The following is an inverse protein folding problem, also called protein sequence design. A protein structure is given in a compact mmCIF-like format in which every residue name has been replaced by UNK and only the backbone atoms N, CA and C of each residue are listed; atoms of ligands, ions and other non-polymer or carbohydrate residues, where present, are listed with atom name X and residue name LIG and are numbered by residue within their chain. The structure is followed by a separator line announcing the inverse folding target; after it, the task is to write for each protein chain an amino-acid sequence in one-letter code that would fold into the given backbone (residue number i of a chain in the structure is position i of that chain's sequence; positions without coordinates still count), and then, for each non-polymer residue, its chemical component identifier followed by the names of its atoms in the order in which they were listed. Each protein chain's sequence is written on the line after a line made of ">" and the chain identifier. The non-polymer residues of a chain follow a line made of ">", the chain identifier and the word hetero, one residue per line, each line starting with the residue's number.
data_IF_086990289293
#
_entry.id   IF_086990289293
#
_cell.length_a   1.000
_cell.length_b   1.000
_cell.length_c   1.000
_cell.angle_alpha   90.00
_cell.angle_beta   90.00
_cell.angle_gamma   90.00
#
_symmetry.space_group_name_H-M   'P 1'
#
loop_
_entity.id
_entity.type
_entity.pdbx_description
1 polymer ?
#
# COMPACT_ATOMS: atom_id res chain seq x y z
N UNK A 1 -11.65 16.56 25.15
CA UNK A 1 -10.94 16.36 24.11
C UNK A 1 -9.27 15.62 25.02
N UNK A 2 -9.01 16.82 26.19
CA UNK A 2 -8.09 16.58 27.04
C UNK A 2 -7.63 14.65 27.66
N UNK A 3 -8.64 14.22 28.40
CA UNK A 3 -8.95 12.76 28.29
C UNK A 3 -7.96 11.75 27.33
N UNK A 4 -8.65 12.10 26.32
CA UNK A 4 -7.73 10.85 24.90
C UNK A 4 -6.54 11.51 25.06
N UNK A 5 -6.11 12.94 24.83
CA UNK A 5 -4.37 13.29 24.92
C UNK A 5 -3.71 13.16 25.60
N UNK A 6 -4.32 12.86 27.00
CA UNK A 6 -3.90 11.88 28.10
C UNK A 6 -3.39 10.68 28.07
N UNK A 7 -4.71 9.63 27.68
CA UNK A 7 -4.30 8.29 27.81
C UNK A 7 -3.33 8.07 26.41
N UNK A 8 -3.31 8.54 25.36
CA UNK A 8 -2.29 8.60 24.36
C UNK A 8 -1.15 8.79 24.40
N UNK A 9 -0.84 10.10 25.33
CA UNK A 9 0.56 9.92 25.59
C UNK A 9 0.88 8.62 26.39
N UNK A 10 0.04 8.40 27.50
CA UNK A 10 0.46 7.09 28.03
C UNK A 10 0.81 6.31 27.58
N UNK A 11 0.05 5.61 26.14
CA UNK A 11 0.00 4.71 25.61
C UNK A 11 1.46 4.95 24.68
N UNK A 12 2.29 6.30 23.93
CA UNK A 12 2.91 6.19 23.18
C UNK A 12 4.34 5.90 24.44
N UNK A 13 4.10 6.20 25.20
CA UNK A 13 5.30 6.31 26.41
C UNK A 13 5.13 4.48 26.44
N UNK A 14 4.38 4.08 26.57
CA UNK A 14 4.28 2.97 27.42
C UNK A 14 5.20 1.66 26.12
N UNK A 15 4.73 2.21 24.78
CA UNK A 15 5.32 1.37 23.70
C UNK A 15 6.73 2.46 23.19
N UNK A 16 6.99 2.49 23.96
CA UNK A 16 8.74 3.47 24.08
C UNK A 16 8.80 4.44 22.64
N UNK A 17 8.05 5.23 22.47
CA UNK A 17 7.64 6.50 21.37
C UNK A 17 8.08 7.50 21.79
N UNK A 18 9.62 8.26 21.68
CA UNK A 18 9.81 9.19 22.45
C UNK A 18 9.70 10.59 21.51
N UNK A 19 9.55 10.79 20.48
CA UNK A 19 8.99 11.71 19.62
C UNK A 19 7.65 12.46 19.45
N UNK A 20 7.83 13.77 19.42
CA UNK A 20 6.29 14.40 19.73
C UNK A 20 5.53 13.91 18.43
N UNK A 21 4.40 13.21 19.02
CA UNK A 21 3.34 12.74 18.59
C UNK A 21 2.14 13.85 18.69
N UNK A 22 1.45 14.06 18.12
CA UNK A 22 0.49 15.41 17.36
C UNK A 22 -0.61 14.58 18.52
N UNK A 23 -1.78 14.96 19.29
CA UNK A 23 -2.82 13.48 19.45
C UNK A 23 -4.00 13.94 18.70
N UNK A 24 -4.98 13.16 17.83
CA UNK A 24 -5.56 13.36 16.84
C UNK A 24 -5.13 13.55 15.63
N UNK A 25 -4.52 14.43 15.43
CA UNK A 25 -3.69 15.11 13.90
C UNK A 25 -3.03 14.00 13.20
N UNK A 26 -1.76 13.36 14.30
CA UNK A 26 -0.50 12.27 13.70
C UNK A 26 -1.59 10.81 13.58
N UNK A 27 -2.31 10.72 14.50
CA UNK A 27 -3.22 9.13 14.57
C UNK A 27 -4.35 9.15 13.22
N UNK A 28 -4.97 10.76 12.98
CA UNK A 28 -5.54 10.58 11.81
C UNK A 28 -4.32 10.13 10.55
N UNK A 29 -3.19 10.74 10.55
CA UNK A 29 -2.24 10.95 9.14
C UNK A 29 -1.82 9.62 9.39
N UNK A 30 -1.75 8.60 10.31
CA UNK A 30 -1.33 7.16 10.66
C UNK A 30 -2.53 6.33 10.28
N UNK A 31 -3.77 7.01 10.22
CA UNK A 31 -4.77 5.71 10.01
C UNK A 31 -5.10 5.94 7.74
N UNK A 32 -4.77 7.51 7.32
CA UNK A 32 -5.04 7.35 6.25
C UNK A 32 -4.12 6.52 5.41
N UNK A 33 -2.90 6.94 5.84
CA UNK A 33 -1.82 6.40 5.39
C UNK A 33 -1.89 4.69 5.50
N UNK A 34 -2.34 3.75 6.08
CA UNK A 34 -2.35 3.11 6.84
C UNK A 34 -3.48 2.53 5.48
N UNK A 35 -4.33 3.02 5.30
CA UNK A 35 -5.75 2.57 4.67
C UNK A 35 -4.96 2.68 2.85
N UNK A 36 -4.32 3.98 2.58
CA UNK A 36 -4.20 3.65 1.45
C UNK A 36 -2.80 2.59 1.70
N UNK A 37 -2.10 1.97 1.97
CA UNK A 37 -1.02 0.98 2.02
C UNK A 37 -1.73 -0.45 1.73
N UNK A 38 -2.66 -0.58 2.22
CA UNK A 38 -4.00 -1.79 2.28
C UNK A 38 -4.17 -2.06 0.76
N UNK A 39 -4.32 -0.83 0.08
CA UNK A 39 -4.72 -0.39 -1.61
C UNK A 39 -5.85 -0.04 -1.75
N UNK A 40 -6.27 0.51 -0.60
CA UNK A 40 -7.93 1.40 -1.38
C UNK A 40 -7.38 2.69 -1.55
N UNK A 41 -8.31 2.71 -2.75
CA UNK A 41 -8.28 3.97 -3.88
C UNK A 41 -8.47 4.96 -3.67
N UNK A 42 -7.50 6.02 -3.91
CA UNK A 42 -7.21 7.68 -3.79
C UNK A 42 -8.57 8.36 -3.21
N UNK A 43 -9.49 8.31 -3.84
CA UNK A 43 -10.58 8.85 -3.71
C UNK A 43 -11.46 8.25 -2.58
N UNK A 44 -11.36 7.01 -2.32
CA UNK A 44 -11.30 6.41 -0.72
C UNK A 44 -10.94 7.07 0.38
N UNK A 45 -10.01 6.95 0.42
CA UNK A 45 -8.63 7.85 1.25
C UNK A 45 -9.49 9.27 1.75
N UNK A 46 -9.65 9.95 0.82
CA UNK A 46 -9.82 11.46 0.41
C UNK A 46 -11.31 11.77 0.60
N UNK A 47 -12.13 10.71 0.60
CA UNK A 47 -13.72 10.71 1.33
C UNK A 47 -13.81 10.80 3.22
N UNK A 48 -12.88 9.24 2.88
CA UNK A 48 -12.81 9.23 4.71
C UNK A 48 -12.14 10.56 5.34
N UNK A 49 -10.87 10.55 4.28
CA UNK A 49 -10.46 12.48 4.91
C UNK A 49 -11.34 13.50 4.63
N UNK A 50 -12.72 13.57 4.77
CA UNK A 50 -13.44 14.22 4.12
C UNK A 50 -13.07 15.50 3.75
N UNK A 51 -11.76 15.35 2.61
CA UNK A 51 -11.15 16.11 2.20
C UNK A 51 -11.66 16.51 0.84
N UNK A 52 -11.54 18.17 0.37
CA UNK A 52 -12.56 18.43 -0.74
C UNK A 52 -11.17 18.76 -2.06
N UNK A 53 -10.07 19.07 -1.61
CA UNK A 53 -9.45 18.36 -2.67
C UNK A 53 -8.07 17.11 -2.58
N UNK A 54 -7.97 16.82 -3.59
CA UNK A 54 -6.86 15.75 -3.47
C UNK A 54 -5.44 16.01 -3.38
N UNK A 55 -5.38 17.50 -3.52
CA UNK A 55 -3.87 17.79 -2.94
C UNK A 55 -3.67 17.43 -1.44
N UNK A 56 -4.34 18.06 -0.67
CA UNK A 56 -3.80 17.67 0.46
C UNK A 56 -3.93 15.90 0.93
N UNK A 57 -4.76 15.14 0.21
CA UNK A 57 -5.19 13.14 -0.24
C UNK A 57 -3.28 12.77 -0.51
N UNK A 58 -2.94 13.35 -1.34
CA UNK A 58 -1.67 12.98 -2.03
C UNK A 58 -0.42 12.81 -1.57
N UNK A 59 -0.53 13.27 -0.02
CA UNK A 59 0.64 13.09 0.99
C UNK A 59 0.46 11.63 1.10
N UNK A 60 -0.71 11.14 1.43
CA UNK A 60 -1.03 9.63 2.41
C UNK A 60 -0.71 8.62 0.94
N UNK A 61 -0.93 8.47 0.05
CA UNK A 61 -0.93 8.21 -1.54
C UNK A 61 0.63 7.91 -1.70
N UNK A 62 1.13 9.17 -1.33
CA UNK A 62 2.37 8.60 -1.62
C UNK A 62 3.49 8.09 -0.34
N UNK A 63 2.95 8.48 0.36
CA UNK A 63 4.18 7.67 1.78
C UNK A 63 3.54 6.23 1.71
N UNK A 64 2.57 6.37 1.29
CA UNK A 64 1.80 4.57 1.84
C UNK A 64 2.63 4.13 0.47
N UNK A 65 3.37 4.57 -0.88
CA UNK A 65 3.98 3.82 -1.55
C UNK A 65 3.03 3.19 -2.59
N UNK A 66 1.99 3.75 -2.68
CA UNK A 66 0.44 3.17 -3.39
C UNK A 66 1.15 3.16 -5.20
N UNK A 67 1.22 1.85 -5.95
CA UNK A 67 1.86 1.80 -7.31
C UNK A 67 0.20 0.81 -7.89
N UNK A 68 -0.35 2.06 -8.86
CA UNK A 68 -1.10 1.51 -9.05
C UNK A 68 -1.12 0.61 -10.57
N UNK A 69 -0.05 -0.42 -10.38
CA UNK A 69 0.24 -1.16 -11.61
C UNK A 69 -0.83 -2.50 -12.14
N UNK A 70 -1.38 -2.98 -10.72
CA UNK A 70 -2.76 -4.00 -11.45
C UNK A 70 -3.97 -3.15 -11.94
N UNK A 71 -4.57 -1.68 -11.50
CA UNK A 71 -4.90 -0.79 -12.10
C UNK A 71 -4.38 -0.24 -13.82
N UNK A 72 -3.05 -0.10 -14.09
CA UNK A 72 -2.50 0.10 -15.27
C UNK A 72 -2.71 -1.19 -15.97
N UNK A 73 -2.54 -2.42 -15.68
CA UNK A 73 -2.52 -3.66 -16.01
C UNK A 73 -4.48 -3.72 -16.73
N UNK A 74 -4.94 -3.71 -15.51
CA UNK A 74 -6.53 -3.75 -15.73
C UNK A 74 -6.85 -2.92 -17.27
N UNK A 75 -6.43 -1.49 -17.14
CA UNK A 75 -6.68 -0.59 -17.73
C UNK A 75 -5.70 -1.36 -19.80
N UNK A 76 -5.18 -1.48 -19.24
CA UNK A 76 -3.81 -2.08 -20.65
C UNK A 76 -5.06 -2.60 -21.35
N UNK A 77 -5.66 -4.49 -20.39
CA UNK A 77 -6.47 -5.25 -20.89
C UNK A 77 -7.58 -4.73 -21.57
N UNK A 78 -8.61 -4.26 -21.28
CA UNK A 78 -9.66 -3.14 -21.24
C UNK A 78 -9.74 -2.17 -22.85
N UNK A 79 -8.57 -1.67 -22.77
CA UNK A 79 -8.49 -0.60 -24.08
C UNK A 79 -7.00 -1.43 -25.01
N UNK A 80 -6.61 -2.32 -24.91
CA UNK A 80 -5.90 -2.90 -26.03
C UNK A 80 -5.91 -4.52 -26.30
N UNK A 81 -7.36 -4.54 -26.01
CA UNK A 81 -7.93 -5.95 -25.75
C UNK A 81 -7.03 -7.39 -25.71
N UNK A 82 -5.80 -7.48 -24.57
CA UNK A 82 -5.30 -8.29 -24.27
C UNK A 82 -5.58 -9.39 -24.17
N UNK A 83 -4.77 -10.15 -25.47
CA UNK A 83 -4.37 -11.72 -25.64
C UNK A 83 -3.83 -12.11 -24.24
N UNK A 84 -3.79 -12.94 -23.22
CA UNK A 84 -3.26 -13.53 -21.58
C UNK A 84 -1.84 -13.94 -22.65
N UNK A 85 -1.04 -12.99 -21.87
CA UNK A 85 0.63 -13.54 -21.94
C UNK A 85 1.07 -14.22 -20.55
N UNK A 86 1.05 -15.28 -21.44
CA UNK A 86 1.44 -17.07 -20.65
C UNK A 86 2.68 -16.63 -20.07
N UNK A 87 3.17 -16.05 -19.15
CA UNK A 87 4.24 -16.18 -18.44
C UNK A 87 4.72 -17.28 -18.58
N UNK A 88 5.89 -17.71 -19.28
CA UNK A 88 6.13 -19.67 -18.75
C UNK A 88 6.98 -19.54 -18.27
N UNK A 89 7.19 -18.92 -17.01
CA UNK A 89 8.14 -19.08 -15.87
C UNK A 89 8.18 -20.93 -15.60
N UNK A 90 8.81 -21.58 -16.15
CA UNK A 90 9.09 -22.56 -16.07
C UNK A 90 10.81 -23.07 -16.26
N UNK A 91 11.73 -22.47 -15.88
CA UNK A 91 12.48 -22.93 -15.95
C UNK A 91 12.64 -24.80 -16.27
N UNK A 92 13.72 -24.81 -17.00
CA UNK A 92 14.18 -26.38 -17.84
C UNK A 92 15.18 -26.39 -16.63
N UNK A 93 14.47 -28.03 -16.64
CA UNK A 93 15.57 -28.74 -15.95
C UNK A 93 16.19 -29.19 -16.84
N UNK A 94 17.58 -29.13 -16.67
CA UNK A 94 18.45 -29.42 -17.31
C UNK A 94 18.73 -31.00 -17.72
N UNK A 95 18.06 -31.64 -18.96
CA UNK A 95 18.56 -32.84 -19.81
C UNK A 95 19.58 -33.69 -19.28
N UNK A 96 19.99 -34.24 -18.08
CA UNK A 96 20.49 -35.47 -18.15
C UNK A 96 20.58 -36.57 -19.27
N UNK A 97 21.70 -36.19 -20.21
CA UNK A 97 22.03 -37.39 -21.12
C UNK A 97 22.35 -38.99 -20.59
N UNK A 98 21.78 -39.85 -20.69
CA UNK A 98 21.65 -40.95 -20.68
C UNK A 98 23.35 -41.88 -21.06
N UNK A 99 24.18 -41.82 -20.13
CA UNK A 99 25.52 -42.78 -20.63
C UNK A 99 24.88 -43.86 -20.96
N UNK A 100 24.70 -44.42 -21.65
CA UNK A 100 25.13 -46.12 -22.50
C UNK A 100 26.97 -46.17 -22.08
N UNK A 101 26.94 -47.68 -21.26
CA UNK A 101 28.32 -47.95 -21.68
C UNK A 101 28.42 -49.32 -21.42
N UNK A 102 29.03 -50.26 -22.24
CA UNK A 102 28.98 -51.67 -22.82
C UNK A 102 30.25 -52.09 -21.71
#
# INVERSE_FOLDING_TARGET
>A
HEWYAGEFRAALKAAGITEHVRPFHDARHAALTNMAATGASPIAVMATAGHRSMQTTKQYVHLAGVVFRDEASALERRMLGGVPVQDSGTNHPETAQPSENV
#
